data_IF_661689911192
#
_entry.id   IF_661689911192
#
_cell.length_a   1.000
_cell.length_b   1.000
_cell.length_c   1.000
_cell.angle_alpha   90.00
_cell.angle_beta   90.00
_cell.angle_gamma   90.00
#
_symmetry.space_group_name_H-M   'P 1'
#
loop_
_entity.id
_entity.type
_entity.pdbx_description
1 polymer ?
#
# COMPACT_ATOMS: atom_id res chain seq x y z
N UNK A 1 -20.17 -25.20 15.79
CA UNK A 1 -19.86 -23.98 16.36
C UNK A 1 -18.61 -23.69 15.16
N UNK A 2 -19.09 -22.97 14.32
CA UNK A 2 -18.01 -22.09 13.33
C UNK A 2 -18.01 -21.05 13.67
N UNK A 3 -17.45 -20.25 14.43
CA UNK A 3 -17.25 -18.75 14.57
C UNK A 3 -17.65 -18.18 13.52
N UNK A 4 -18.39 -16.86 14.03
CA UNK A 4 -18.54 -15.86 12.92
C UNK A 4 -17.36 -15.53 12.25
N UNK A 5 -16.53 -15.16 11.28
CA UNK A 5 -15.73 -14.33 10.87
C UNK A 5 -16.56 -13.19 9.51
N UNK A 6 -17.43 -12.48 9.83
CA UNK A 6 -17.56 -10.95 8.79
C UNK A 6 -16.73 -9.93 9.39
N UNK A 7 -15.48 -10.60 8.53
CA UNK A 7 -14.47 -9.06 8.06
C UNK A 7 -13.62 -9.98 6.77
N UNK A 8 -13.41 -9.52 5.86
CA UNK A 8 -12.16 -9.57 4.86
C UNK A 8 -12.46 -10.57 3.89
N UNK A 9 -13.78 -11.20 3.47
CA UNK A 9 -13.46 -12.13 2.41
C UNK A 9 -12.87 -11.62 0.67
N UNK A 10 -12.44 -10.41 1.03
CA UNK A 10 -12.15 -9.66 -0.62
C UNK A 10 -10.75 -9.66 -0.62
N UNK A 11 -9.69 -9.97 0.30
CA UNK A 11 -8.22 -9.33 0.25
C UNK A 11 -7.50 -10.56 0.20
N UNK A 12 -8.02 -12.01 0.41
CA UNK A 12 -7.22 -12.80 -0.44
C UNK A 12 -7.55 -13.00 -2.08
N UNK A 13 -8.59 -12.86 -2.36
CA UNK A 13 -9.29 -12.50 -3.75
C UNK A 13 -9.02 -11.26 -4.50
N UNK A 14 -8.56 -10.87 -4.13
CA UNK A 14 -8.25 -9.17 -4.59
C UNK A 14 -6.29 -9.65 -5.18
N UNK A 15 -5.90 -10.29 -3.86
CA UNK A 15 -4.62 -10.33 -4.02
C UNK A 15 -4.15 -11.22 -4.81
N UNK A 16 -4.84 -12.33 -5.41
CA UNK A 16 -4.81 -13.39 -6.31
C UNK A 16 -5.37 -12.75 -7.49
N UNK A 17 -6.29 -12.10 -7.69
CA UNK A 17 -6.45 -10.92 -8.85
C UNK A 17 -5.70 -10.21 -9.45
N UNK A 18 -4.94 -10.01 -7.84
CA UNK A 18 -3.81 -8.52 -8.64
C UNK A 18 -1.97 -9.63 -8.88
N UNK A 19 -2.34 -10.72 -8.43
CA UNK A 19 -1.21 -11.27 -8.79
C UNK A 19 -0.43 -11.29 -9.94
N UNK A 20 -0.79 -11.65 -10.85
CA UNK A 20 -0.36 -11.52 -12.41
C UNK A 20 -0.07 -9.87 -12.54
N UNK A 21 -0.36 -8.89 -11.60
CA UNK A 21 0.30 -7.42 -11.75
C UNK A 21 1.18 -7.13 -11.20
N UNK A 22 0.77 -8.23 -10.15
CA UNK A 22 2.46 -7.93 -9.26
C UNK A 22 3.61 -8.85 -9.83
N UNK A 23 3.52 -9.64 -10.54
CA UNK A 23 4.57 -10.09 -10.76
C UNK A 23 5.75 -9.38 -11.44
N UNK A 24 4.70 -8.31 -12.51
CA UNK A 24 5.54 -6.95 -13.36
C UNK A 24 6.02 -5.69 -11.65
N UNK A 25 5.42 -6.10 -10.74
CA UNK A 25 6.61 -4.97 -9.65
C UNK A 25 7.50 -5.56 -8.73
N UNK A 26 7.38 -7.19 -8.98
CA UNK A 26 8.95 -7.88 -8.27
C UNK A 26 10.05 -7.22 -8.75
N UNK A 27 9.83 -6.76 -10.08
CA UNK A 27 11.20 -6.09 -10.48
C UNK A 27 11.58 -5.19 -9.78
N UNK A 28 10.78 -4.51 -9.19
CA UNK A 28 10.84 -3.31 -8.49
C UNK A 28 11.65 -3.23 -6.88
N UNK A 29 11.41 -4.77 -6.20
CA UNK A 29 12.07 -5.24 -5.41
C UNK A 29 13.53 -4.52 -4.44
N UNK A 30 14.52 -5.00 -5.82
CA UNK A 30 15.38 -4.52 -5.35
C UNK A 30 15.88 -2.73 -5.09
N UNK A 31 15.11 -2.27 -6.10
CA UNK A 31 15.26 -0.87 -5.32
C UNK A 31 14.24 -0.24 -4.05
N UNK A 32 13.28 -0.48 -3.65
CA UNK A 32 12.99 -0.32 -2.48
C UNK A 32 13.34 -0.99 -1.53
N UNK A 33 13.96 -2.27 -1.77
CA UNK A 33 14.91 -2.58 -0.64
C UNK A 33 16.20 -1.85 -0.53
N UNK A 34 16.47 -0.69 -0.99
CA UNK A 34 17.50 -0.25 -1.39
C UNK A 34 19.29 -1.15 -2.21
N UNK A 35 18.96 -2.41 -2.51
CA UNK A 35 20.41 -2.87 -3.28
C UNK A 35 20.12 -2.19 -4.50
N UNK A 36 19.20 -1.91 -5.21
CA UNK A 36 19.69 -0.82 -6.00
C UNK A 36 19.23 0.58 -6.21
N UNK A 37 20.10 1.12 -6.96
CA UNK A 37 20.45 2.65 -7.05
C UNK A 37 19.48 3.19 -8.02
N UNK A 38 18.24 2.59 -9.10
CA UNK A 38 17.15 3.14 -9.75
C UNK A 38 16.45 1.74 -10.05
N UNK A 39 15.76 2.24 -10.25
CA UNK A 39 14.04 1.31 -10.54
C UNK A 39 14.42 0.60 -12.16
N UNK A 40 14.49 -0.45 -12.39
CA UNK A 40 14.30 -1.19 -14.01
C UNK A 40 12.96 -0.24 -14.76
N UNK A 41 13.63 -0.11 -15.73
CA UNK A 41 12.02 0.13 -16.80
C UNK A 41 11.29 -1.06 -16.97
N UNK A 42 11.12 -1.98 -16.58
CA UNK A 42 10.66 -3.36 -16.54
C UNK A 42 9.25 -2.49 -15.38
N UNK A 43 10.03 -2.52 -14.30
CA UNK A 43 9.20 -1.99 -12.78
C UNK A 43 8.73 -1.01 -13.37
N UNK A 44 9.27 0.45 -13.71
CA UNK A 44 8.03 1.57 -13.73
C UNK A 44 7.28 1.40 -14.39
N UNK A 45 7.30 0.13 -15.91
CA UNK A 45 6.43 -0.44 -16.97
C UNK A 45 5.35 -1.13 -16.19
N UNK A 46 5.68 -2.03 -15.46
CA UNK A 46 4.42 -2.76 -14.24
C UNK A 46 3.87 -1.67 -13.70
N UNK A 47 4.51 -0.92 -12.78
CA UNK A 47 3.81 0.22 -12.39
C UNK A 47 2.69 1.03 -12.69
N UNK A 48 3.22 1.67 -13.72
CA UNK A 48 2.06 2.58 -14.56
C UNK A 48 1.19 1.44 -14.98
N UNK A 49 1.39 0.28 -15.89
CA UNK A 49 0.53 -0.48 -16.16
C UNK A 49 -0.84 -1.16 -15.02
N UNK A 50 0.18 -1.11 -13.92
CA UNK A 50 -0.92 -1.31 -12.95
C UNK A 50 -1.96 -0.26 -12.69
N UNK A 51 -1.42 1.21 -12.38
CA UNK A 51 -1.54 2.40 -12.17
C UNK A 51 -3.52 2.52 -13.07
N UNK A 52 -3.03 2.19 -14.08
CA UNK A 52 -4.15 2.05 -15.22
C UNK A 52 -5.15 0.78 -15.70
N UNK A 53 -4.42 -0.49 -15.17
CA UNK A 53 -5.54 -1.56 -15.11
C UNK A 53 -6.79 -1.30 -13.63
N UNK A 54 -5.34 -1.21 -12.75
CA UNK A 54 -6.53 -1.56 -11.36
C UNK A 54 -5.94 -1.03 -10.26
N UNK A 55 -6.74 0.14 -9.86
CA UNK A 55 -5.98 0.68 -8.45
C UNK A 55 -6.45 0.24 -7.80
N UNK A 56 -7.75 -0.97 -7.74
CA UNK A 56 -7.77 -1.93 -6.22
C UNK A 56 -6.39 -2.71 -6.19
N UNK A 57 -5.61 -2.94 -7.21
CA UNK A 57 -4.47 -3.81 -6.89
C UNK A 57 -3.32 -2.99 -6.21
N UNK A 58 -3.58 -1.70 -6.93
CA UNK A 58 -2.11 -0.67 -6.30
C UNK A 58 -2.58 -0.95 -4.69
N UNK A 59 -3.68 -0.62 -3.85
CA UNK A 59 -4.02 -0.24 -3.03
C UNK A 59 -3.72 -1.84 -1.98
N UNK A 60 -3.62 -3.15 -2.44
CA UNK A 60 -3.59 -4.29 -2.42
C UNK A 60 -2.03 -3.98 -2.28
N UNK A 61 -1.28 -3.91 -2.77
CA UNK A 61 0.59 -3.71 -2.78
C UNK A 61 0.66 -2.51 -1.28
N UNK A 62 0.07 -1.60 -1.27
CA UNK A 62 0.23 -0.80 -0.54
C UNK A 62 -0.07 -1.15 1.26
N UNK A 63 -1.06 -2.11 0.99
CA UNK A 63 -1.41 -2.78 2.25
C UNK A 63 -0.23 -3.74 2.53
N UNK A 64 -0.09 -4.80 1.29
CA UNK A 64 0.88 -6.06 2.10
C UNK A 64 2.54 -5.34 2.10
N UNK A 65 2.70 -4.67 1.43
CA UNK A 65 4.39 -3.86 1.45
C UNK A 65 4.05 -3.38 3.04
N UNK A 66 3.44 -3.27 3.46
CA UNK A 66 3.54 -2.80 4.94
C UNK A 66 3.26 -3.44 6.38
N UNK A 67 2.90 -4.77 5.82
CA UNK A 67 2.60 -6.07 6.00
C UNK A 67 4.26 -6.30 6.67
N UNK A 68 4.84 -6.81 8.28
CA UNK A 68 5.68 -7.06 8.58
C UNK A 68 5.92 -8.99 8.63
N UNK A 69 5.02 -9.51 8.24
CA UNK A 69 5.02 -11.01 8.13
C UNK A 69 5.49 -11.20 6.61
N UNK A 70 5.39 -10.39 5.82
CA UNK A 70 6.05 -10.66 4.48
C UNK A 70 7.31 -10.69 3.81
N UNK A 71 8.15 -10.54 5.75
CA UNK A 71 9.80 -10.63 5.62
C UNK A 71 10.57 -9.65 4.36
N UNK A 72 9.43 -8.73 3.90
CA UNK A 72 10.34 -8.35 2.90
C UNK A 72 11.27 -6.88 3.98
N UNK A 73 12.01 -6.39 3.21
CA UNK A 73 13.13 -4.99 3.96
C UNK A 73 12.49 -3.91 3.08
N UNK A 74 11.15 -3.41 2.87
CA UNK A 74 10.82 -2.48 1.92
C UNK A 74 11.72 -1.11 2.91
N UNK A 75 12.53 -0.18 2.41
CA UNK A 75 12.57 1.26 2.45
C UNK A 75 11.27 2.15 1.98
N UNK A 76 10.57 2.35 2.76
CA UNK A 76 9.78 3.20 3.03
C UNK A 76 9.97 4.43 1.61
N UNK A 77 11.12 5.01 1.98
CA UNK A 77 11.48 6.03 1.49
C UNK A 77 11.78 5.97 -0.19
N UNK A 78 12.56 4.89 -0.68
CA UNK A 78 12.42 4.25 -1.98
C UNK A 78 11.30 3.98 -2.62
N UNK A 79 10.31 3.17 -1.69
CA UNK A 79 9.05 3.25 -2.16
C UNK A 79 8.34 4.69 -2.45
N UNK A 80 8.16 5.61 -2.00
CA UNK A 80 7.75 6.99 -2.11
C UNK A 80 8.39 7.56 -3.15
N UNK A 81 9.86 7.44 -3.55
CA UNK A 81 10.68 8.11 -4.62
C UNK A 81 9.81 7.29 -6.29
N UNK A 82 9.42 5.91 -5.69
CA UNK A 82 9.29 5.25 -6.85
C UNK A 82 7.82 5.90 -8.06
N UNK A 83 6.79 6.48 -7.65
CA UNK A 83 5.70 7.10 -8.59
C UNK A 83 6.21 8.13 -8.88
N UNK A 84 7.29 9.12 -8.61
CA UNK A 84 7.57 10.23 -9.17
C UNK A 84 9.25 9.96 -9.94
N UNK A 85 10.09 9.32 -9.96
CA UNK A 85 11.10 8.51 -10.89
C UNK A 85 10.26 7.73 -12.04
N UNK A 86 9.38 6.93 -11.97
CA UNK A 86 8.48 6.66 -12.63
C UNK A 86 7.54 7.13 -13.84
N UNK A 87 7.37 8.53 -13.44
CA UNK A 87 6.05 9.95 -13.51
C UNK A 87 4.81 8.58 -13.62
N UNK A 88 4.61 8.22 -12.54
CA UNK A 88 3.28 7.38 -12.31
C UNK A 88 2.45 7.46 -10.80
N UNK A 89 2.06 8.81 -10.99
CA UNK A 89 1.53 9.47 -9.82
C UNK A 89 0.47 8.64 -8.92
N UNK A 90 0.89 7.95 -7.93
CA UNK A 90 -0.40 7.09 -7.71
C UNK A 90 -1.14 7.62 -6.43
N UNK A 91 -2.34 7.74 -6.51
CA UNK A 91 -3.04 8.00 -5.39
C UNK A 91 -3.61 7.29 -4.62
N UNK A 92 -3.43 6.91 -3.22
CA UNK A 92 -3.70 6.31 -2.21
C UNK A 92 -4.82 6.80 -1.67
N UNK A 93 -5.28 7.65 -1.80
CA UNK A 93 -6.38 8.29 -0.63
C UNK A 93 -7.61 7.72 -0.81
N UNK A 94 -7.89 7.19 -2.55
CA UNK A 94 -9.24 6.37 -2.58
C UNK A 94 -9.03 4.71 -2.31
N UNK A 95 -7.40 4.42 -1.63
CA UNK A 95 -7.73 2.71 -1.44
C UNK A 95 -8.40 2.43 0.07
N UNK A 96 -8.97 3.25 0.70
CA UNK A 96 -9.69 2.54 2.11
C UNK A 96 -11.04 2.41 0.97
N UNK A 97 -11.59 3.31 0.46
CA UNK A 97 -13.03 2.95 -0.11
C UNK A 97 -12.79 1.30 -1.17
N UNK A 98 -11.85 1.63 -2.22
CA UNK A 98 -12.01 0.87 -2.99
C UNK A 98 -11.65 -0.71 -2.74
N UNK A 99 -10.77 -0.62 -1.06
CA UNK A 99 -10.45 -1.87 -0.48
C UNK A 99 -11.92 -2.69 0.80
N UNK A 100 -12.76 -1.58 0.62
CA UNK A 100 -13.93 -1.37 1.40
C UNK A 100 -13.68 -1.22 2.67
N UNK A 101 -12.88 -0.55 3.34
CA UNK A 101 -12.02 -0.74 4.60
C UNK A 101 -12.82 0.46 5.38
N UNK A 102 -13.09 0.43 6.50
CA UNK A 102 -13.50 1.33 7.57
C UNK A 102 -12.45 2.20 7.47
N UNK A 103 -13.40 3.89 7.72
CA UNK A 103 -12.72 5.30 7.03
C UNK A 103 -11.92 5.52 8.04
N UNK A 104 -11.97 5.21 9.77
CA UNK A 104 -11.35 5.16 10.73
C UNK A 104 -10.80 4.36 11.53
N UNK A 105 -10.64 3.01 10.31
CA UNK A 105 -9.67 1.64 10.94
C UNK A 105 -7.89 2.19 10.76
N UNK A 106 -6.82 1.77 11.52
CA UNK A 106 -5.86 2.09 11.56
C UNK A 106 -5.11 2.13 10.11
N UNK A 107 -5.96 0.86 9.32
CA UNK A 107 -5.46 0.93 7.79
C UNK A 107 -5.98 1.54 7.09
N UNK A 108 -6.93 2.09 7.25
CA UNK A 108 -7.59 3.23 5.86
C UNK A 108 -6.51 4.80 6.83
N UNK A 109 -6.15 4.63 7.89
CA UNK A 109 -5.24 5.87 8.39
C UNK A 109 -4.04 6.06 7.98
N UNK A 110 -3.63 4.44 7.38
CA UNK A 110 -2.13 4.57 6.47
C UNK A 110 -2.03 5.20 5.18
N UNK A 111 -2.98 4.94 4.61
CA UNK A 111 -3.41 5.43 3.00
C UNK A 111 -3.57 6.50 3.42
N UNK A 112 -4.34 7.23 3.97
CA UNK A 112 -4.77 8.67 3.93
C UNK A 112 -3.49 9.49 4.22
N UNK A 113 -2.28 8.73 5.37
CA UNK A 113 -1.23 9.55 5.71
C UNK A 113 0.07 9.44 4.63
N UNK A 114 -0.03 8.44 3.66
CA UNK A 114 0.73 8.70 2.20
C UNK A 114 -0.02 9.19 1.38
N UNK A 115 -0.79 9.39 1.38
CA UNK A 115 -1.52 10.59 0.68
C UNK A 115 -1.45 11.88 1.08
N UNK A 116 -1.16 11.86 2.34
CA UNK A 116 -0.93 13.32 2.98
C UNK A 116 0.97 13.77 3.11
N UNK A 117 1.60 12.97 3.35
CA UNK A 117 2.98 13.20 3.38
C UNK A 117 3.53 13.96 1.98
N UNK A 118 2.67 14.19 1.26
CA UNK A 118 2.54 15.36 0.01
C UNK A 118 2.27 16.63 0.98
N UNK A 119 2.01 17.16 1.98
CA UNK A 119 1.88 17.99 2.54
C UNK A 119 1.75 17.98 4.05
N UNK A 120 2.42 18.24 4.45
CA UNK A 120 2.98 18.39 5.92
C UNK A 120 1.38 19.35 6.62
N UNK A 121 0.97 18.96 7.61
CA UNK A 121 0.15 19.70 8.29
C UNK A 121 -0.40 19.05 9.27
N UNK A 122 -0.41 18.80 10.61
CA UNK A 122 -0.84 17.95 11.58
C UNK A 122 -2.35 17.57 11.67
N UNK A 123 -2.93 16.51 12.29
CA UNK A 123 -3.93 16.30 13.41
C UNK A 123 -3.90 15.13 13.97
N UNK A 124 -3.33 15.26 15.49
CA UNK A 124 -3.76 14.78 16.21
C UNK A 124 -3.27 12.79 16.44
N UNK A 125 -1.78 12.40 16.76
CA UNK A 125 -2.11 12.25 18.14
C UNK A 125 -3.48 12.19 18.74
N UNK A 126 -3.93 11.06 19.01
CA UNK A 126 -4.91 10.72 20.18
C UNK A 126 -4.18 9.32 20.98
N UNK A 127 -3.31 9.52 21.63
CA UNK A 127 -3.32 7.82 22.07
C UNK A 127 -4.35 8.00 22.84
N UNK A 128 -5.26 7.17 23.35
CA UNK A 128 -6.13 6.81 24.41
C UNK A 128 -4.99 5.85 25.76
N UNK A 129 -4.12 6.79 26.18
CA UNK A 129 -3.85 5.72 27.90
C UNK A 129 -4.84 6.19 29.25
N UNK A 130 -5.26 5.15 29.60
CA UNK A 130 -5.88 5.04 31.11
C UNK A 130 -7.02 5.66 31.83
N UNK A 131 -8.04 4.46 31.84
CA UNK A 131 -8.27 4.47 33.19
C UNK A 131 -8.27 5.36 34.24
N UNK A 132 -9.44 5.71 34.46
CA UNK A 132 -9.71 5.96 35.92
C UNK A 132 -11.56 6.64 36.59
N UNK A 133 -12.07 5.65 37.09
CA UNK A 133 -13.10 5.41 38.25
C UNK A 133 -13.47 4.55 38.15
#
# INVERSE_FOLDING_TARGET
MVISSRVNGDASKDREECADQLAGLATCLPYVQGEARSPTPDCCGGLKQLLKTSKKCLCVIVKDGNDPQLGLNINVTLALSLPSLCQAPANVSQCPALLHLDPHSPEAQIFYQYASNGTSAHVASSPSPSVLH
#
